data_IF_952147450203
#
_entry.id   IF_952147450203
#
_cell.length_a   1.000
_cell.length_b   1.000
_cell.length_c   1.000
_cell.angle_alpha   90.00
_cell.angle_beta   90.00
_cell.angle_gamma   90.00
#
_symmetry.space_group_name_H-M   'P 1'
#
loop_
_entity.id
_entity.type
_entity.pdbx_description
1 polymer ?
#
# COMPACT_ATOMS: atom_id res chain seq x y z
N UNK A 1 -2.62 5.08 7.03
CA UNK A 1 -2.28 5.79 8.14
C UNK A 1 -2.48 7.00 8.09
N UNK A 2 -1.93 8.04 7.17
CA UNK A 2 -2.17 8.94 7.00
C UNK A 2 -3.54 10.17 7.19
N UNK A 3 -4.44 9.45 6.45
CA UNK A 3 -5.62 10.12 6.22
C UNK A 3 -6.50 9.98 7.67
N UNK A 4 -6.33 8.77 8.18
CA UNK A 4 -7.07 8.34 9.78
C UNK A 4 -5.99 9.46 10.92
N UNK A 5 -5.10 9.92 10.28
CA UNK A 5 -4.28 10.90 11.16
C UNK A 5 -4.90 12.03 10.63
N UNK A 6 -5.11 12.70 9.87
CA UNK A 6 -6.06 13.90 9.15
C UNK A 6 -6.95 13.81 10.31
N UNK A 7 -8.18 12.93 10.10
CA UNK A 7 -9.46 12.29 10.65
C UNK A 7 -9.32 12.69 11.86
N UNK A 8 -8.64 12.17 12.74
CA UNK A 8 -8.44 12.70 14.20
C UNK A 8 -7.88 13.91 14.38
N UNK A 9 -6.96 14.51 13.78
CA UNK A 9 -6.98 15.83 13.68
C UNK A 9 -7.62 16.58 13.80
N UNK A 10 -8.36 16.56 12.56
CA UNK A 10 -9.96 17.20 12.25
C UNK A 10 -11.01 17.49 13.83
N UNK A 11 -11.26 15.88 13.76
CA UNK A 11 -11.74 16.29 14.70
C UNK A 11 -11.57 16.16 16.22
N UNK A 12 -10.35 16.66 16.00
CA UNK A 12 -9.48 17.03 17.79
C UNK A 12 -9.66 15.81 18.66
N UNK A 13 -9.92 14.70 18.08
CA UNK A 13 -9.79 13.61 19.18
C UNK A 13 -8.23 12.83 18.39
N UNK A 14 -8.29 11.98 20.17
CA UNK A 14 -6.78 10.74 19.90
C UNK A 14 -7.33 9.90 18.77
N UNK A 15 -6.01 9.50 18.46
CA UNK A 15 -5.59 8.29 17.24
C UNK A 15 -5.41 6.82 18.25
N UNK A 16 -5.65 5.77 17.95
CA UNK A 16 -5.23 4.43 17.95
C UNK A 16 -4.84 3.89 17.17
N UNK A 17 -3.58 3.46 16.59
CA UNK A 17 -3.14 2.61 15.67
C UNK A 17 -2.94 1.15 15.69
N UNK A 18 -3.60 0.08 15.20
CA UNK A 18 -3.45 -0.77 15.02
C UNK A 18 -2.99 -1.81 13.99
N UNK A 19 -2.71 -3.05 13.31
CA UNK A 19 -3.13 -3.32 12.21
C UNK A 19 -3.44 -5.38 12.11
N UNK A 20 -4.43 -5.69 11.14
CA UNK A 20 -4.71 -6.46 11.23
C UNK A 20 -3.72 -7.75 11.82
N UNK A 21 -2.44 -7.78 11.24
CA UNK A 21 -1.13 -9.16 11.64
C UNK A 21 -1.16 -8.89 13.07
N UNK A 22 -1.06 -7.80 13.62
CA UNK A 22 -1.20 -7.55 15.28
C UNK A 22 -1.82 -8.31 16.13
N UNK A 23 -3.17 -8.13 15.51
CA UNK A 23 -4.07 -9.34 16.88
C UNK A 23 -4.38 -10.43 16.14
N UNK A 24 -4.10 -10.98 17.03
CA UNK A 24 -4.35 -12.51 16.70
C UNK A 24 -5.37 -13.03 17.76
N UNK A 25 -5.66 -12.30 18.69
CA UNK A 25 -6.67 -13.21 19.64
C UNK A 25 -7.71 -11.89 19.76
N UNK A 26 -9.01 -12.34 19.78
CA UNK A 26 -10.56 -11.44 20.62
C UNK A 26 -10.20 -10.66 21.30
N UNK A 27 -9.27 -11.31 22.61
CA UNK A 27 -9.15 -10.60 23.88
C UNK A 27 -8.36 -9.68 23.92
N UNK A 28 -7.18 -9.55 22.47
CA UNK A 28 -6.81 -8.71 22.00
C UNK A 28 -7.66 -6.96 21.26
N UNK A 29 -7.63 -7.58 20.88
CA UNK A 29 -9.06 -6.69 20.36
C UNK A 29 -9.96 -5.82 21.33
N UNK A 30 -10.46 -7.08 22.18
CA UNK A 30 -11.17 -6.02 23.08
C UNK A 30 -10.39 -5.29 24.02
N UNK A 31 -9.09 -5.33 24.58
CA UNK A 31 -8.54 -4.27 25.27
C UNK A 31 -8.22 -3.54 24.65
N UNK A 32 -8.19 -3.42 23.58
CA UNK A 32 -7.89 -1.94 22.47
C UNK A 32 -8.81 -1.54 22.44
N UNK A 33 -9.83 -1.88 22.23
CA UNK A 33 -11.64 -1.17 22.36
C UNK A 33 -11.58 -0.73 23.55
N UNK A 34 -11.66 -1.82 24.81
CA UNK A 34 -11.91 -0.69 26.44
C UNK A 34 -10.95 -0.07 26.59
N UNK A 35 -9.96 0.39 26.25
CA UNK A 35 -8.98 1.58 26.41
C UNK A 35 -9.14 2.17 25.51
N UNK A 36 -10.13 2.61 24.56
CA UNK A 36 -10.71 3.67 23.66
C UNK A 36 -10.93 4.92 25.11
N UNK A 37 -11.56 6.26 24.45
CA UNK A 37 -11.99 7.09 25.28
C UNK A 37 -12.88 7.77 24.22
N UNK A 38 -14.04 8.37 24.94
CA UNK A 38 -15.06 9.11 24.16
C UNK A 38 -14.47 9.74 22.32
N UNK A 39 -14.92 9.42 21.24
CA UNK A 39 -15.16 9.93 20.20
C UNK A 39 -13.70 9.63 19.32
N UNK A 40 -12.45 8.33 20.49
CA UNK A 40 -11.79 8.33 19.45
C UNK A 40 -11.51 7.57 18.25
N UNK A 41 -10.28 7.59 17.36
CA UNK A 41 -9.93 6.70 16.14
C UNK A 41 -9.64 6.06 16.55
N UNK A 42 -9.82 4.45 15.95
CA UNK A 42 -9.20 3.20 15.97
C UNK A 42 -9.00 3.36 14.60
N UNK A 43 -7.75 3.21 14.27
CA UNK A 43 -7.08 2.50 12.79
C UNK A 43 -6.48 1.28 12.62
N UNK A 44 -6.69 0.69 11.99
CA UNK A 44 -6.88 -1.02 11.85
C UNK A 44 -6.20 -1.18 10.46
N UNK A 45 -4.89 -1.30 9.94
CA UNK A 45 -4.14 -1.13 8.73
C UNK A 45 -4.11 -2.69 8.41
N UNK A 46 -4.29 -3.02 7.14
CA UNK A 46 -4.05 -4.20 6.38
C UNK A 46 -5.38 -5.31 7.24
N UNK A 47 -6.88 -4.37 7.81
CA UNK A 47 -7.96 -5.15 7.98
C UNK A 47 -8.29 -6.30 7.69
N UNK A 48 -8.04 -6.52 6.54
CA UNK A 48 -8.70 -7.93 5.74
C UNK A 48 -7.77 -9.05 6.26
N UNK A 49 -6.37 -8.69 7.15
CA UNK A 49 -5.88 -9.91 7.58
C UNK A 49 -6.05 -9.93 9.10
N UNK A 50 -7.32 -9.53 9.40
CA UNK A 50 -8.19 -10.08 11.23
C UNK A 50 -8.38 -11.48 10.81
N UNK A 51 -8.35 -11.96 11.88
CA UNK A 51 -9.11 -13.39 11.76
C UNK A 51 -10.33 -13.20 12.49
N UNK A 52 -11.06 -14.60 11.67
CA UNK A 52 -12.86 -14.22 12.03
C UNK A 52 -13.08 -14.15 13.38
N UNK A 53 -12.65 -14.66 14.39
CA UNK A 53 -12.94 -14.63 15.28
C UNK A 53 -12.47 -12.99 16.25
N UNK A 54 -11.66 -12.69 15.84
CA UNK A 54 -11.28 -11.06 15.84
C UNK A 54 -12.38 -9.91 15.53
N UNK A 55 -12.76 -10.38 13.80
CA UNK A 55 -14.15 -9.84 13.62
C UNK A 55 -14.75 -9.70 14.28
N UNK A 56 -15.61 -11.18 15.12
CA UNK A 56 -16.46 -10.91 15.35
C UNK A 56 -16.80 -10.09 16.77
N UNK A 57 -15.55 -9.70 17.40
CA UNK A 57 -15.26 -9.15 18.61
C UNK A 57 -16.12 -7.46 18.31
N UNK A 58 -15.26 -6.94 17.14
CA UNK A 58 -15.83 -5.75 15.71
C UNK A 58 -17.37 -5.64 15.32
N UNK A 59 -17.78 -6.71 15.49
CA UNK A 59 -19.45 -6.30 15.11
C UNK A 59 -20.14 -5.71 16.04
N UNK A 60 -20.66 -5.93 17.52
CA UNK A 60 -21.09 -5.36 18.26
C UNK A 60 -20.25 -4.13 19.01
N UNK A 61 -19.24 -4.03 18.64
CA UNK A 61 -18.80 -2.71 19.02
C UNK A 61 -18.80 -1.94 17.85
N UNK A 62 -18.77 -2.54 16.61
CA UNK A 62 -19.57 -1.28 15.85
C UNK A 62 -21.09 -0.84 15.52
N UNK A 63 -22.16 -1.45 15.75
CA UNK A 63 -23.31 -1.68 16.00
C UNK A 63 -23.79 -0.82 17.07
N UNK A 64 -23.53 -1.79 18.30
CA UNK A 64 -23.79 -1.43 19.58
C UNK A 64 -22.59 -0.34 20.50
N UNK A 65 -21.56 -0.57 19.93
CA UNK A 65 -20.72 0.12 21.26
C UNK A 65 -20.65 -0.55 22.42
N UNK A 66 -20.35 -1.68 22.13
CA UNK A 66 -20.36 -3.07 23.46
C UNK A 66 -19.63 -4.04 23.03
N UNK A 67 -18.73 -4.83 23.57
CA UNK A 67 -18.62 -6.03 23.01
C UNK A 67 -18.80 -7.19 24.47
N UNK A 68 -18.86 -8.34 23.86
CA UNK A 68 -19.37 -9.34 25.02
C UNK A 68 -18.24 -10.59 24.96
N UNK A 69 -17.78 -9.90 26.35
CA UNK A 69 -16.72 -11.19 27.11
C UNK A 69 -17.39 -12.57 28.29
N UNK A 70 -16.79 -13.68 27.81
CA UNK A 70 -17.04 -15.02 28.01
C UNK A 70 -15.66 -14.90 29.70
N UNK A 71 -16.72 -14.45 30.75
CA UNK A 71 -15.90 -15.01 32.20
C UNK A 71 -16.14 -16.14 32.72
N UNK A 72 -14.97 -17.00 32.98
CA UNK A 72 -15.12 -18.34 33.46
C UNK A 72 -14.60 -19.40 32.38
N UNK A 73 -14.49 -20.83 32.78
CA UNK A 73 -14.52 -21.97 31.66
C UNK A 73 -15.36 -22.87 32.43
N UNK A 74 -15.80 -23.74 31.45
CA UNK A 74 -16.65 -25.17 31.22
C UNK A 74 -18.07 -24.26 31.57
N UNK A 75 -19.18 -25.34 32.02
CA UNK A 75 -20.28 -24.85 32.00
C UNK A 75 -21.16 -23.74 33.01
N UNK A 76 -20.21 -23.53 33.41
CA UNK A 76 -20.00 -21.94 34.51
C UNK A 76 -20.05 -21.10 33.68
N UNK A 77 -19.29 -20.81 33.03
CA UNK A 77 -18.97 -19.56 31.88
C UNK A 77 -19.97 -18.46 31.65
N UNK A 78 -19.75 -17.25 31.57
CA UNK A 78 -21.06 -16.52 31.52
C UNK A 78 -20.25 -15.48 30.57
N UNK A 79 -21.50 -15.00 29.87
CA UNK A 79 -20.90 -13.62 29.21
C UNK A 79 -21.60 -12.49 29.94
N UNK A 80 -20.81 -11.76 29.93
CA UNK A 80 -20.72 -10.13 30.41
C UNK A 80 -20.54 -9.18 29.02
N UNK A 81 -21.18 -8.27 28.92
CA UNK A 81 -21.35 -7.34 27.92
C UNK A 81 -20.80 -5.96 29.01
N UNK A 82 -19.90 -5.36 27.92
CA UNK A 82 -19.52 -4.09 28.49
C UNK A 82 -19.67 -3.20 27.32
N UNK A 83 -19.80 -1.68 27.59
CA UNK A 83 -20.15 -0.57 26.95
C UNK A 83 -18.86 -0.22 26.87
N UNK A 84 -18.90 0.48 25.49
CA UNK A 84 -17.51 0.64 24.93
C UNK A 84 -17.97 2.04 24.46
N UNK A 85 -17.01 3.30 24.57
CA UNK A 85 -17.37 4.85 24.61
C UNK A 85 -17.26 4.34 23.16
N UNK A 86 -18.03 5.80 22.43
CA UNK A 86 -18.72 5.70 21.26
C UNK A 86 -17.25 6.52 20.39
N UNK A 87 -16.65 5.68 19.46
CA UNK A 87 -15.46 5.69 18.58
C UNK A 87 -16.05 5.81 17.11
N UNK A 88 -14.96 6.04 16.35
CA UNK A 88 -14.69 6.01 14.84
C UNK A 88 -13.81 4.47 14.42
N UNK A 89 -14.22 3.90 14.07
CA UNK A 89 -13.37 2.83 13.15
C UNK A 89 -13.02 3.14 11.88
N UNK A 90 -11.76 3.05 11.60
CA UNK A 90 -11.16 3.38 10.33
C UNK A 90 -10.13 2.50 10.11
N UNK A 91 -10.19 1.77 8.52
CA UNK A 91 -10.06 0.30 8.27
C UNK A 91 -9.46 0.97 7.01
N UNK A 92 -8.03 0.18 6.58
CA UNK A 92 -7.45 0.28 5.45
C UNK A 92 -6.82 -1.18 5.07
N UNK A 93 -7.13 -1.40 3.99
CA UNK A 93 -6.83 -2.79 3.02
C UNK A 93 -6.08 -2.37 1.69
N UNK A 94 -5.28 -3.19 1.08
CA UNK A 94 -4.78 -2.93 -0.09
C UNK A 94 -5.40 -3.98 -0.94
N UNK A 95 -6.44 -4.83 -0.34
CA UNK A 95 -7.08 -5.91 -0.61
C UNK A 95 -8.72 -6.12 0.14
N UNK A 96 -9.52 -5.09 -0.91
CA UNK A 96 -10.91 -4.67 -0.26
C UNK A 96 -11.41 -5.98 -1.07
N UNK A 97 -11.33 -7.13 -1.85
CA UNK A 97 -12.23 -8.20 -2.03
C UNK A 97 -12.07 -9.47 -0.96
N UNK A 98 -10.71 -9.30 -0.12
CA UNK A 98 -10.77 -10.08 0.97
C UNK A 98 -11.47 -9.78 1.75
N UNK A 99 -11.96 -8.91 2.41
CA UNK A 99 -12.92 -8.37 3.49
C UNK A 99 -14.31 -9.30 3.81
N UNK A 100 -14.63 -9.94 4.48
CA UNK A 100 -15.66 -10.28 4.50
C UNK A 100 -16.96 -9.63 4.67
N UNK A 101 -18.04 -10.11 4.00
CA UNK A 101 -19.12 -9.61 3.77
C UNK A 101 -19.77 -8.60 5.23
N UNK A 102 -19.82 -9.51 5.91
CA UNK A 102 -20.45 -8.93 7.21
C UNK A 102 -19.53 -7.92 7.70
N UNK A 103 -18.32 -7.63 7.51
CA UNK A 103 -17.48 -6.40 8.06
C UNK A 103 -17.55 -5.67 7.22
N UNK A 104 -17.20 -5.62 5.98
CA UNK A 104 -17.81 -4.76 5.28
C UNK A 104 -19.01 -4.04 5.14
N UNK A 105 -20.30 -4.42 5.43
CA UNK A 105 -21.51 -4.14 5.32
C UNK A 105 -21.69 -3.04 6.71
N UNK A 106 -20.72 -2.93 7.59
CA UNK A 106 -21.03 -2.34 8.37
C UNK A 106 -20.14 -1.13 8.57
N UNK A 107 -19.01 -0.91 7.59
CA UNK A 107 -18.78 0.31 7.39
C UNK A 107 -19.94 1.39 7.08
N UNK A 108 -20.40 2.06 7.09
CA UNK A 108 -21.05 3.21 6.21
C UNK A 108 -20.31 3.87 5.41
N UNK A 109 -18.90 4.34 5.00
CA UNK A 109 -18.46 4.78 4.04
C UNK A 109 -17.14 3.72 3.66
N UNK A 110 -17.10 3.27 2.58
CA UNK A 110 -16.13 3.22 1.50
C UNK A 110 -15.35 3.78 0.85
N UNK A 111 -14.15 4.29 0.76
CA UNK A 111 -13.14 5.05 -0.35
C UNK A 111 -12.60 3.94 -1.60
N UNK A 112 -12.47 4.20 -2.26
CA UNK A 112 -11.53 3.23 -3.13
C UNK A 112 -10.54 5.02 -3.27
N UNK A 113 -9.27 4.76 -2.80
CA UNK A 113 -8.02 5.66 -3.34
C UNK A 113 -7.50 5.57 -4.63
N UNK A 114 -7.66 6.11 -5.17
CA UNK A 114 -6.93 6.16 -6.94
C UNK A 114 -5.14 6.36 -6.51
N UNK A 115 -4.30 6.28 -7.71
CA UNK A 115 -2.88 6.42 -7.60
C UNK A 115 -3.05 8.23 -8.38
N UNK A 116 -1.91 8.88 -7.76
CA UNK A 116 -2.08 9.93 -7.66
C UNK A 116 -1.40 10.58 -9.71
N UNK A 117 -1.80 11.34 -10.12
CA UNK A 117 -1.28 11.79 -11.05
C UNK A 117 -0.07 12.57 -11.25
N UNK A 118 0.99 12.12 -12.12
CA UNK A 118 2.40 13.05 -12.27
C UNK A 118 2.24 14.56 -12.26
N UNK A 119 1.37 15.62 -11.87
CA UNK A 119 1.11 17.17 -11.63
C UNK A 119 0.80 16.79 -10.24
N UNK A 120 -0.10 16.28 -9.89
CA UNK A 120 -0.52 16.19 -8.06
C UNK A 120 0.80 15.41 -7.32
N UNK A 121 1.81 14.84 -7.87
CA UNK A 121 2.58 14.34 -7.69
C UNK A 121 4.03 14.74 -7.65
N UNK A 122 4.43 15.93 -8.57
CA UNK A 122 5.42 16.77 -8.69
C UNK A 122 4.80 17.95 -7.42
N UNK A 123 3.45 18.44 -7.50
CA UNK A 123 3.29 19.09 -5.94
C UNK A 123 3.70 18.90 -4.89
N UNK A 124 3.53 17.67 -4.80
CA UNK A 124 3.83 16.67 -3.05
C UNK A 124 5.47 16.77 -3.36
N UNK A 125 6.00 16.27 -4.43
CA UNK A 125 7.72 16.30 -4.28
C UNK A 125 8.06 17.85 -4.08
N UNK A 126 7.65 19.32 -4.61
CA UNK A 126 7.64 20.12 -4.76
C UNK A 126 7.86 20.48 -2.57
N UNK A 127 6.52 20.41 -2.31
CA UNK A 127 6.29 20.65 -0.69
C UNK A 127 7.23 19.60 -0.24
N UNK A 128 7.21 18.22 -0.03
CA UNK A 128 8.29 18.10 0.46
C UNK A 128 9.72 18.22 0.51
N UNK A 129 10.27 18.72 -0.84
CA UNK A 129 11.42 19.23 -0.77
C UNK A 129 12.16 20.37 -0.31
N UNK A 130 10.50 21.07 -0.12
CA UNK A 130 10.70 22.50 1.54
C UNK A 130 10.71 21.94 2.59
N UNK A 131 10.13 21.23 2.65
CA UNK A 131 10.10 20.47 4.31
C UNK A 131 11.85 19.57 4.56
N UNK A 132 12.43 19.04 3.52
CA UNK A 132 13.27 18.99 3.72
C UNK A 132 14.85 19.41 3.50
N UNK A 133 13.96 20.66 3.39
CA UNK A 133 15.08 21.69 2.80
C UNK A 133 16.17 21.28 1.65
N UNK A 134 15.46 20.74 0.69
CA UNK A 134 16.16 20.40 -0.74
C UNK A 134 16.04 21.39 -1.69
N UNK A 135 17.07 21.91 -2.38
CA UNK A 135 17.24 22.79 -3.65
C UNK A 135 16.22 21.50 -4.66
N UNK A 136 15.39 22.16 -5.51
CA UNK A 136 14.91 21.00 -6.50
C UNK A 136 14.26 22.12 -7.71
N UNK A 137 14.51 21.86 -8.71
CA UNK A 137 13.44 22.36 -9.81
C UNK A 137 12.43 21.79 -10.19
N UNK A 138 11.65 22.48 -10.74
CA UNK A 138 10.50 21.88 -11.16
C UNK A 138 10.48 20.83 -12.43
N UNK A 139 11.33 20.72 -12.90
CA UNK A 139 11.57 20.03 -13.90
C UNK A 139 12.44 18.42 -13.54
N UNK A 140 13.12 18.67 -12.39
CA UNK A 140 14.10 17.81 -11.44
C UNK A 140 12.58 16.54 -10.88
N UNK A 141 11.55 17.55 -10.30
CA UNK A 141 10.49 17.20 -9.44
C UNK A 141 9.37 16.36 -10.55
N UNK A 142 9.09 17.03 -11.49
CA UNK A 142 8.44 16.03 -12.97
C UNK A 142 9.00 14.59 -12.87
N UNK A 143 10.36 14.42 -13.02
CA UNK A 143 10.76 13.67 -13.44
C UNK A 143 10.90 12.59 -12.15
N UNK A 144 11.13 13.07 -11.04
CA UNK A 144 10.97 12.36 -9.92
C UNK A 144 9.24 11.61 -9.86
N UNK A 145 8.22 12.45 -10.16
CA UNK A 145 6.94 12.32 -10.27
C UNK A 145 6.23 11.01 -10.78
N UNK A 146 7.17 11.14 -12.63
CA UNK A 146 7.04 10.34 -13.25
C UNK A 146 7.18 8.92 -13.21
N UNK A 147 8.74 8.57 -12.23
CA UNK A 147 8.85 7.14 -11.88
C UNK A 147 8.85 7.02 -10.45
N UNK A 148 7.49 7.87 -9.96
CA UNK A 148 6.81 7.50 -8.69
C UNK A 148 5.82 6.41 -8.63
N UNK A 149 4.97 6.00 -9.89
CA UNK A 149 4.43 5.01 -10.51
C UNK A 149 2.64 5.64 -9.10
N UNK A 150 2.46 6.61 -9.36
CA UNK A 150 1.14 7.32 -8.97
C UNK A 150 1.37 7.14 -7.33
N UNK A 151 2.69 6.67 -6.38
CA UNK A 151 2.54 6.68 -5.15
C UNK A 151 3.11 7.86 -4.58
N UNK A 152 2.64 8.71 -3.54
CA UNK A 152 3.17 9.71 -2.69
C UNK A 152 4.58 8.89 -1.86
N UNK A 153 4.22 7.77 -1.40
CA UNK A 153 5.33 6.83 -0.84
C UNK A 153 6.63 6.77 -1.31
N UNK A 154 6.04 6.33 -2.58
CA UNK A 154 7.54 6.20 -3.62
C UNK A 154 8.03 7.62 -4.04
N UNK A 155 7.52 8.24 -4.43
CA UNK A 155 7.70 9.59 -4.81
C UNK A 155 8.72 10.34 -3.39
N UNK A 156 8.63 10.35 -2.64
CA UNK A 156 9.11 10.70 -1.00
C UNK A 156 10.70 9.87 -1.15
N UNK A 157 10.50 8.90 -1.55
CA UNK A 157 11.51 7.58 -1.41
C UNK A 157 12.46 7.71 -2.30
N UNK A 158 12.22 8.34 -3.48
CA UNK A 158 12.87 8.92 -4.72
C UNK A 158 13.84 10.26 -4.20
N UNK A 159 12.82 11.05 -4.07
CA UNK A 159 13.74 12.22 -3.86
C UNK A 159 14.47 12.52 -2.37
N UNK A 160 14.63 11.72 -1.48
CA UNK A 160 15.45 11.53 -0.60
C UNK A 160 16.85 10.76 -0.84
N UNK A 161 16.70 9.83 -1.74
CA UNK A 161 17.71 9.32 -2.66
C UNK A 161 18.63 10.49 -3.64
N UNK A 162 17.47 10.87 -4.23
CA UNK A 162 18.13 11.82 -5.77
C UNK A 162 18.94 12.83 -4.55
N UNK A 163 18.41 13.75 -3.72
CA UNK A 163 19.01 14.49 -3.08
C UNK A 163 20.35 14.05 -1.91
N UNK A 164 20.27 12.71 -1.92
CA UNK A 164 21.85 12.33 -1.44
C UNK A 164 22.29 12.09 -2.63
N UNK A 165 22.34 12.16 -3.88
CA UNK A 165 23.19 11.72 -4.64
C UNK A 165 23.61 13.47 -5.50
N UNK A 166 22.79 14.46 -5.25
CA UNK A 166 22.85 15.83 -5.53
C UNK A 166 23.74 16.35 -4.42
N UNK A 167 23.59 16.27 -3.17
CA UNK A 167 24.59 16.37 -2.58
C UNK A 167 25.87 15.60 -2.41
N UNK A 168 26.17 15.01 -3.17
CA UNK A 168 27.53 14.32 -2.80
C UNK A 168 28.33 14.48 -4.11
N UNK A 169 27.74 14.56 -5.19
CA UNK A 169 28.16 14.62 -6.44
C UNK A 169 28.20 15.71 -7.57
N UNK A 170 27.06 16.90 -6.69
CA UNK A 170 26.44 17.89 -7.37
C UNK A 170 26.77 19.39 -6.60
N UNK A 171 26.22 20.30 -6.85
CA UNK A 171 26.17 21.75 -6.03
C UNK A 171 24.74 21.13 -5.08
N UNK A 172 24.25 20.40 -4.59
CA UNK A 172 23.09 19.83 -3.90
C UNK A 172 21.46 20.14 -4.54
N UNK A 173 21.72 20.82 -5.94
CA UNK A 173 20.26 21.13 -6.54
C UNK A 173 20.02 20.11 -7.29
N UNK A 174 18.50 20.07 -7.45
CA UNK A 174 18.28 18.68 -8.28
C UNK A 174 17.62 18.85 -9.59
N UNK A 175 18.50 18.98 -10.04
CA UNK A 175 17.89 19.82 -11.64
C UNK A 175 17.27 18.43 -12.65
N UNK A 176 16.65 18.77 -13.75
CA UNK A 176 16.07 17.44 -14.49
C UNK A 176 17.49 16.35 -15.01
N UNK A 177 18.70 16.65 -14.99
CA UNK A 177 19.99 16.13 -15.47
C UNK A 177 20.51 15.50 -14.01
N UNK A 178 20.38 16.03 -13.05
CA UNK A 178 20.60 15.24 -11.75
C UNK A 178 19.48 14.22 -11.28
N UNK A 179 18.06 14.45 -11.26
CA UNK A 179 17.42 13.51 -11.37
C UNK A 179 17.10 12.17 -12.62
N UNK A 180 17.29 12.64 -13.66
CA UNK A 180 17.70 11.51 -14.54
C UNK A 180 18.94 10.65 -14.31
N UNK A 181 20.26 11.12 -13.83
CA UNK A 181 21.59 10.34 -13.30
C UNK A 181 21.13 9.46 -12.15
N UNK A 182 20.65 10.47 -11.35
CA UNK A 182 20.61 9.83 -10.28
C UNK A 182 19.36 8.48 -9.99
N UNK A 183 18.31 8.47 -10.86
CA UNK A 183 16.87 7.38 -11.18
C UNK A 183 17.71 6.16 -11.91
N UNK A 184 18.57 6.68 -12.78
CA UNK A 184 19.69 5.53 -13.63
C UNK A 184 20.32 4.57 -12.28
N UNK A 185 21.26 5.50 -11.72
CA UNK A 185 21.95 4.57 -10.42
C UNK A 185 21.29 3.83 -9.71
N UNK A 186 19.72 4.52 -9.22
CA UNK A 186 19.07 3.31 -8.39
C UNK A 186 18.15 2.44 -9.49
N UNK A 187 18.81 2.02 -10.90
CA UNK A 187 17.93 1.13 -11.64
C UNK A 187 16.89 1.50 -11.81
N UNK A 188 15.98 2.74 -11.90
CA UNK A 188 14.90 2.82 -11.82
C UNK A 188 14.67 3.52 -13.59
N UNK A 189 13.87 2.93 -14.57
CA UNK A 189 13.89 3.22 -15.65
C UNK A 189 12.61 4.72 -16.27
N UNK A 190 12.26 4.85 -17.57
CA UNK A 190 11.16 6.28 -17.74
C UNK A 190 9.66 5.84 -16.94
N UNK A 191 9.94 4.89 -16.94
CA UNK A 191 8.18 4.13 -16.81
C UNK A 191 8.21 3.91 -14.91
N UNK A 192 9.50 4.05 -14.37
CA UNK A 192 9.44 3.92 -13.09
C UNK A 192 9.65 2.64 -12.56
N UNK A 193 10.18 1.73 -13.63
CA UNK A 193 10.27 -0.09 -13.58
C UNK A 193 11.20 -0.15 -12.51
N UNK A 194 12.13 -1.00 -11.45
CA UNK A 194 13.18 -1.02 -11.03
C UNK A 194 13.60 -2.72 -11.71
N UNK A 195 14.26 -3.05 -11.00
CA UNK A 195 15.18 -4.30 -11.38
C UNK A 195 14.45 -5.94 -11.82
N UNK A 196 13.45 -5.89 -10.71
CA UNK A 196 12.39 -6.67 -11.02
C UNK A 196 11.34 -6.65 -11.64
N UNK A 197 11.12 -5.69 -11.66
CA UNK A 197 10.12 -5.32 -13.11
C UNK A 197 10.38 -5.94 -14.06
N UNK A 198 11.64 -5.45 -14.67
CA UNK A 198 11.97 -5.40 -15.33
C UNK A 198 12.87 -6.99 -15.89
N UNK A 199 13.05 -7.82 -14.80
CA UNK A 199 13.02 -9.32 -14.51
C UNK A 199 11.72 -9.81 -14.82
N UNK A 200 10.96 -9.71 -14.41
CA UNK A 200 9.77 -10.33 -14.82
C UNK A 200 9.62 -10.15 -16.02
N UNK A 201 9.52 -9.26 -16.43
CA UNK A 201 9.18 -9.19 -17.90
C UNK A 201 10.15 -10.07 -19.14
N UNK A 202 11.47 -9.72 -18.38
CA UNK A 202 12.53 -11.05 -19.32
C UNK A 202 12.16 -11.90 -19.32
N UNK A 203 12.00 -12.37 -17.94
CA UNK A 203 11.78 -14.14 -17.87
C UNK A 203 10.97 -13.96 -18.39
N UNK A 204 9.68 -13.51 -18.61
CA UNK A 204 8.33 -13.86 -19.24
C UNK A 204 8.51 -13.92 -21.03
N UNK A 205 9.32 -13.11 -21.31
CA UNK A 205 9.60 -13.14 -22.75
C UNK A 205 10.67 -14.29 -23.08
N UNK A 206 12.00 -14.39 -22.01
CA UNK A 206 13.42 -15.13 -22.83
C UNK A 206 12.84 -16.71 -22.07
N UNK A 207 12.45 -17.20 -21.53
CA UNK A 207 11.87 -18.36 -20.72
C UNK A 207 10.56 -19.18 -21.53
N UNK A 208 9.56 -17.96 -21.14
CA UNK A 208 8.17 -18.11 -21.91
C UNK A 208 7.35 -17.57 -23.18
N UNK A 209 8.25 -17.13 -23.89
CA UNK A 209 8.23 -16.73 -25.22
C UNK A 209 6.83 -15.85 -25.18
N UNK A 210 6.99 -14.94 -24.10
CA UNK A 210 5.70 -13.78 -23.89
C UNK A 210 4.90 -14.38 -22.60
N UNK A 211 5.00 -15.44 -22.89
CA UNK A 211 3.61 -16.16 -21.68
C UNK A 211 2.46 -16.87 -22.97
N UNK A 212 1.73 -17.74 -22.35
CA UNK A 212 1.19 -17.80 -21.00
C UNK A 212 1.68 -18.01 -19.72
N UNK A 213 1.87 -17.84 -18.86
CA UNK A 213 2.93 -18.20 -17.50
C UNK A 213 1.92 -18.26 -16.46
N UNK A 214 2.08 -19.15 -16.05
CA UNK A 214 1.44 -18.75 -14.14
C UNK A 214 2.35 -18.37 -12.97
N UNK A 215 1.64 -17.80 -11.93
CA UNK A 215 1.95 -16.86 -11.06
C UNK A 215 3.12 -17.94 -10.58
N UNK A 216 2.93 -18.66 -10.43
CA UNK A 216 3.52 -19.71 -9.01
C UNK A 216 5.15 -20.00 -10.21
N UNK A 217 4.46 -20.64 -11.18
CA UNK A 217 6.08 -21.08 -12.46
C UNK A 217 7.00 -19.29 -12.33
N UNK A 218 6.51 -18.12 -12.37
CA UNK A 218 6.78 -17.25 -12.90
C UNK A 218 7.60 -16.49 -11.60
N UNK A 219 6.87 -16.91 -10.50
CA UNK A 219 7.69 -16.87 -9.42
C UNK A 219 8.76 -17.24 -8.76
N UNK A 220 8.81 -18.73 -8.99
CA UNK A 220 9.75 -19.46 -8.93
C UNK A 220 10.98 -19.57 -9.85
N UNK A 221 10.72 -18.90 -11.41
CA UNK A 221 11.84 -18.75 -12.40
C UNK A 221 12.54 -17.15 -11.81
N UNK A 222 11.96 -16.37 -10.75
CA UNK A 222 12.90 -15.15 -10.39
C UNK A 222 12.85 -15.15 -9.14
N UNK A 223 12.87 -16.08 -8.37
CA UNK A 223 13.34 -16.70 -7.18
C UNK A 223 12.67 -15.78 -6.21
N UNK A 224 11.30 -14.86 -6.37
CA UNK A 224 10.56 -14.11 -5.51
C UNK A 224 9.37 -15.35 -5.12
N UNK A 225 8.75 -14.99 -3.70
CA UNK A 225 7.47 -15.13 -3.44
C UNK A 225 6.14 -14.92 -4.51
N UNK A 226 5.19 -15.73 -4.85
CA UNK A 226 4.00 -15.72 -5.52
C UNK A 226 3.14 -14.67 -5.19
N UNK A 227 3.08 -14.64 -3.70
CA UNK A 227 1.86 -13.10 -3.12
C UNK A 227 2.95 -11.95 -3.34
N UNK A 228 4.31 -11.65 -2.90
CA UNK A 228 4.90 -10.39 -3.66
C UNK A 228 4.88 -9.96 -4.60
N UNK A 229 4.89 -11.20 -5.95
CA UNK A 229 4.67 -10.64 -7.15
C UNK A 229 3.07 -10.36 -7.82
N UNK A 230 2.33 -10.91 -7.21
CA UNK A 230 0.83 -10.85 -7.51
C UNK A 230 0.40 -8.98 -7.24
N UNK A 231 0.76 -8.91 -4.84
CA UNK A 231 0.90 -8.05 -4.68
C UNK A 231 1.19 -6.56 -4.87
N UNK A 232 2.95 -6.51 -5.28
CA UNK A 232 3.34 -5.68 -5.36
C UNK A 232 3.85 -5.58 -6.79
N UNK A 233 4.33 -6.34 -7.72
CA UNK A 233 4.74 -5.83 -9.13
C UNK A 233 3.76 -5.94 -9.67
N UNK A 234 2.92 -7.10 -9.91
CA UNK A 234 1.70 -7.34 -11.30
C UNK A 234 0.72 -6.18 -11.13
N UNK A 235 0.15 -5.54 -10.04
CA UNK A 235 -1.02 -4.55 -10.35
C UNK A 235 0.03 -3.61 -10.98
N UNK A 236 0.99 -3.06 -11.01
CA UNK A 236 1.73 -1.74 -12.00
C UNK A 236 1.86 -2.29 -13.21
N UNK A 237 2.18 -3.29 -13.54
CA UNK A 237 2.78 -4.00 -15.11
C UNK A 237 1.53 -3.93 -15.66
N UNK A 238 0.44 -4.47 -14.78
CA UNK A 238 -1.34 -4.71 -15.44
C UNK A 238 -1.78 -3.48 -16.19
N UNK A 239 -1.69 -1.95 -14.96
CA UNK A 239 -1.85 -1.02 -15.19
C UNK A 239 -1.42 -0.39 -15.98
N UNK A 240 -0.05 -0.62 -16.56
CA UNK A 240 0.64 0.21 -17.45
C UNK A 240 0.68 -0.75 -18.58
N UNK A 241 -0.14 -1.83 -18.52
CA UNK A 241 -0.27 -2.57 -20.26
C UNK A 241 1.01 -3.44 -20.03
N UNK A 242 2.00 -3.31 -19.62
CA UNK A 242 3.09 -4.64 -19.93
C UNK A 242 2.72 -5.96 -20.18
N UNK A 243 1.58 -6.32 -19.07
CA UNK A 243 1.50 -7.57 -19.35
C UNK A 243 -0.26 -7.97 -19.12
N UNK A 244 -0.96 -8.72 -19.61
CA UNK A 244 -2.14 -9.06 -19.51
C UNK A 244 -2.08 -10.52 -18.63
N UNK A 245 -3.42 -10.28 -17.64
CA UNK A 245 -4.29 -11.57 -17.46
C UNK A 245 -4.81 -12.47 -18.17
N UNK A 246 -4.76 -13.76 -18.47
CA UNK A 246 -5.83 -14.73 -19.04
C UNK A 246 -6.29 -15.51 -18.79
N UNK A 247 -7.18 -16.85 -18.76
CA UNK A 247 -7.33 -17.96 -17.81
C UNK A 247 -6.06 -19.06 -18.02
N UNK A 248 -5.36 -18.31 -18.97
CA UNK A 248 -4.18 -19.31 -18.91
C UNK A 248 -2.89 -19.24 -18.27
N UNK A 249 -3.12 -17.66 -17.89
CA UNK A 249 -1.60 -17.03 -17.22
C UNK A 249 -1.76 -15.94 -17.52
N UNK A 250 0.00 -14.83 -17.54
CA UNK A 250 0.21 -13.84 -17.79
C UNK A 250 0.59 -13.98 -18.72
N UNK A 251 0.35 -12.81 -19.62
CA UNK A 251 1.25 -12.60 -20.81
C UNK A 251 2.06 -11.28 -21.23
N UNK A 252 2.93 -11.21 -21.93
CA UNK A 252 3.31 -10.01 -21.95
C UNK A 252 2.83 -8.75 -23.21
N UNK A 253 3.11 -8.17 -22.94
CA UNK A 253 2.19 -7.05 -24.10
C UNK A 253 3.43 -6.70 -25.37
N UNK A 254 3.10 -6.24 -26.08
CA UNK A 254 4.29 -5.63 -27.34
C UNK A 254 4.32 -3.97 -27.09
N UNK A 255 3.75 -3.32 -25.82
CA UNK A 255 4.28 -2.12 -25.09
C UNK A 255 5.71 -3.12 -24.17
N UNK A 256 5.91 -4.30 -23.70
CA UNK A 256 7.13 -4.36 -23.01
C UNK A 256 7.70 -4.97 -23.91
N UNK A 257 7.48 -5.60 -24.77
CA UNK A 257 8.96 -5.83 -25.65
C UNK A 257 9.28 -4.87 -26.13
N UNK A 258 8.57 -3.38 -26.74
CA UNK A 258 9.29 -2.04 -27.07
C UNK A 258 9.96 -1.62 -26.36
N UNK A 259 9.38 -1.54 -25.12
CA UNK A 259 10.45 -0.80 -23.69
C UNK A 259 11.63 -1.52 -23.42
N UNK A 260 11.51 -3.14 -24.21
CA UNK A 260 12.75 -3.84 -23.57
C UNK A 260 13.92 -3.31 -25.10
N UNK A 261 13.38 -2.78 -25.83
CA UNK A 261 14.21 -2.77 -27.14
C UNK A 261 14.22 -4.06 -27.64
N UNK A 262 13.17 -5.26 -27.32
CA UNK A 262 12.91 -6.42 -28.03
C UNK A 262 12.52 -6.41 -29.44
N UNK A 263 13.25 -7.21 -30.03
CA UNK A 263 11.96 -7.86 -31.57
C UNK A 263 10.68 -8.53 -30.90
N UNK A 264 9.75 -8.38 -32.04
CA UNK A 264 8.62 -9.25 -31.42
C UNK A 264 8.54 -11.09 -32.60
#
# INVERSE_FOLDING_TARGET
>A
TTLAGIIANEMGVNMKITSGPAIEKPGEMAAILNGLQEHDVLFVDEIHRLNRQVEEVLYPAMEDYAIDIMIGKGPGARSVRLNLPKFTLVGATTRAGMLTAPLRDRFGVIHHLELYTEEELTTIILRSAKVLEVEIEESGAVELAKRSRGTPRLANRLLKRVRDFAQVKYDGVITEEVANYALNLLDVDTYGLDHIDRMILLTMIEKFQGGPVGLETLAASIAEDAGTLEDVYEPYLLKNGFIQRTPRGRVVTELAYKHLGIEI
#
